data_IF_901987488858
#
_entry.id   IF_901987488858
#
_cell.length_a   1.000
_cell.length_b   1.000
_cell.length_c   1.000
_cell.angle_alpha   90.00
_cell.angle_beta   90.00
_cell.angle_gamma   90.00
#
_symmetry.space_group_name_H-M   'P 1'
#
loop_
_entity.id
_entity.type
_entity.pdbx_description
1 polymer ?
#
# COMPACT_ATOMS: atom_id res chain seq x y z
N UNK A 1 20.29 7.22 -2.60
CA UNK A 1 20.83 5.85 -3.33
C UNK A 1 19.58 5.25 -4.27
N UNK A 2 18.19 5.78 -3.98
CA UNK A 2 17.10 5.12 -5.08
C UNK A 2 17.18 6.22 -6.16
N UNK A 3 17.13 7.07 -6.32
CA UNK A 3 17.57 8.16 -7.69
C UNK A 3 18.71 7.64 -8.32
N UNK A 4 20.00 7.25 -7.82
CA UNK A 4 21.21 6.78 -8.49
C UNK A 4 20.87 5.55 -9.39
N UNK A 5 19.78 4.43 -8.24
CA UNK A 5 19.17 3.27 -9.06
C UNK A 5 18.60 3.24 -10.16
N UNK A 6 17.72 4.24 -10.09
CA UNK A 6 16.53 4.91 -11.27
C UNK A 6 17.62 5.49 -12.12
N UNK A 7 18.32 6.10 -12.27
CA UNK A 7 18.91 6.69 -13.58
C UNK A 7 19.63 5.21 -13.94
N UNK A 8 20.40 4.17 -13.82
CA UNK A 8 21.35 3.37 -14.27
C UNK A 8 20.21 2.38 -14.99
N UNK A 9 19.15 1.57 -14.37
CA UNK A 9 18.34 0.48 -14.74
C UNK A 9 18.17 0.81 -16.09
N UNK A 10 18.30 -0.08 -16.93
CA UNK A 10 18.30 -0.34 -18.30
C UNK A 10 17.72 -1.87 -18.28
N UNK A 11 17.02 -1.96 -17.23
CA UNK A 11 16.17 -3.42 -17.45
C UNK A 11 14.62 -3.12 -18.10
N UNK A 12 14.60 -4.08 -19.13
CA UNK A 12 13.15 -4.59 -19.50
C UNK A 12 12.51 -4.51 -18.76
N UNK A 13 10.41 -4.42 -19.32
CA UNK A 13 9.50 -4.51 -18.80
C UNK A 13 9.16 -5.72 -17.66
N UNK A 14 8.64 -6.17 -16.49
CA UNK A 14 8.85 -7.17 -15.87
C UNK A 14 7.74 -7.90 -16.60
N UNK A 15 7.34 -9.05 -17.05
CA UNK A 15 6.32 -9.88 -17.60
C UNK A 15 5.48 -9.84 -16.69
N UNK A 16 4.07 -10.04 -16.62
CA UNK A 16 2.58 -10.10 -16.19
C UNK A 16 2.65 -11.00 -15.31
N UNK A 17 3.28 -11.15 -14.12
CA UNK A 17 3.21 -11.50 -12.66
C UNK A 17 1.44 -11.26 -12.15
N UNK A 18 0.70 -12.52 -12.01
CA UNK A 18 -0.76 -12.30 -11.44
C UNK A 18 -0.59 -11.31 -10.18
N UNK A 19 0.32 -11.01 -9.47
CA UNK A 19 0.71 -10.42 -8.20
C UNK A 19 0.79 -9.04 -8.67
N UNK A 20 1.94 -8.36 -9.32
CA UNK A 20 1.80 -7.26 -9.61
C UNK A 20 0.74 -6.79 -10.47
N UNK A 21 0.37 -7.22 -11.33
CA UNK A 21 -1.34 -6.78 -11.60
C UNK A 21 -2.13 -6.53 -10.53
N UNK A 22 -2.09 -7.50 -9.67
CA UNK A 22 -3.25 -7.14 -8.58
C UNK A 22 -2.47 -5.78 -7.91
N UNK A 23 -1.73 -6.03 -7.53
CA UNK A 23 -1.16 -4.37 -6.65
C UNK A 23 -1.50 -3.29 -7.71
N UNK A 24 -1.56 -2.81 -8.62
CA UNK A 24 -1.95 -1.93 -9.53
C UNK A 24 -3.68 -2.17 -10.01
N UNK A 25 -3.73 -2.96 -9.78
CA UNK A 25 -5.80 -3.55 -9.75
C UNK A 25 -6.21 -2.67 -8.16
N UNK A 26 -5.60 -3.16 -7.34
CA UNK A 26 -5.95 -2.69 -5.99
C UNK A 26 -5.81 -1.49 -5.69
N UNK A 27 -4.12 -0.75 -6.32
CA UNK A 27 -3.97 0.49 -5.83
C UNK A 27 -5.08 1.70 -6.97
N UNK A 28 -5.09 1.28 -7.78
CA UNK A 28 -6.13 1.74 -8.77
C UNK A 28 -7.60 1.67 -8.17
N UNK A 29 -8.10 0.99 -7.68
CA UNK A 29 -9.39 1.14 -6.81
C UNK A 29 -9.33 1.96 -5.70
N UNK A 30 -8.11 1.77 -4.79
CA UNK A 30 -7.82 2.86 -3.58
C UNK A 30 -7.94 4.13 -4.41
N UNK A 31 -7.31 4.65 -5.07
CA UNK A 31 -6.91 5.88 -5.73
C UNK A 31 -8.32 6.74 -6.51
N UNK A 32 -9.64 5.71 -6.81
CA UNK A 32 -10.86 5.47 -7.20
C UNK A 32 -11.71 6.17 -5.98
N UNK A 33 -11.84 5.71 -4.80
CA UNK A 33 -12.20 5.01 -3.96
C UNK A 33 -11.83 6.46 -2.82
N UNK A 34 -10.54 7.24 -2.94
CA UNK A 34 -10.30 8.08 -2.12
C UNK A 34 -10.61 9.44 -2.99
N UNK A 35 -10.67 9.41 -4.57
CA UNK A 35 -10.85 10.30 -5.39
C UNK A 35 -12.81 10.93 -4.99
N UNK A 36 -13.36 10.07 -4.57
CA UNK A 36 -14.93 10.06 -4.62
C UNK A 36 -14.70 10.58 -3.57
N UNK A 37 -14.17 10.01 -2.05
CA UNK A 37 -14.25 10.74 -0.90
C UNK A 37 -13.45 12.36 -1.02
N UNK A 38 -12.61 12.56 -1.70
CA UNK A 38 -12.10 13.78 -2.12
C UNK A 38 -13.35 14.70 -2.53
N UNK A 39 -13.70 14.22 -3.46
CA UNK A 39 -14.93 15.18 -4.43
C UNK A 39 -16.41 15.21 -4.16
N UNK A 40 -16.84 14.53 -3.07
CA UNK A 40 -17.92 14.16 -1.94
C UNK A 40 -17.70 15.96 -1.16
N UNK A 41 -16.22 15.80 0.06
CA UNK A 41 -16.39 16.59 0.62
C UNK A 41 -16.07 18.04 -0.04
N UNK A 42 -15.56 18.22 -1.25
CA UNK A 42 -15.68 19.91 -2.05
C UNK A 42 -16.95 19.20 -2.63
N UNK A 43 -17.75 18.79 -2.81
CA UNK A 43 -19.03 19.28 -3.20
C UNK A 43 -19.87 19.51 -2.33
N UNK A 44 -19.74 18.89 -0.89
CA UNK A 44 -20.77 19.49 0.26
C UNK A 44 -19.97 20.87 0.25
N UNK A 45 -18.81 21.30 0.62
CA UNK A 45 -17.83 22.57 0.87
C UNK A 45 -18.76 23.54 -0.20
N UNK A 46 -19.34 22.94 -1.42
CA UNK A 46 -19.33 24.14 -2.53
C UNK A 46 -21.11 24.60 -2.14
N UNK A 47 -21.77 23.82 -2.03
CA UNK A 47 -22.95 23.13 -1.25
C UNK A 47 -23.44 24.13 0.24
N UNK A 48 -22.00 24.63 0.96
CA UNK A 48 -22.43 25.07 2.35
C UNK A 48 -22.99 23.79 3.33
N UNK A 49 -23.70 22.78 3.08
CA UNK A 49 -24.15 22.05 3.64
C UNK A 49 -23.24 22.24 5.11
N UNK A 50 -21.91 21.50 5.00
CA UNK A 50 -21.28 21.29 5.65
C UNK A 50 -19.60 21.57 5.64
N UNK A 51 -18.75 22.46 6.55
CA UNK A 51 -17.47 23.42 6.37
C UNK A 51 -16.60 22.88 7.41
N UNK A 52 -16.57 21.65 7.23
CA UNK A 52 -15.15 21.09 8.33
C UNK A 52 -14.01 20.77 7.35
N UNK A 53 -13.22 22.22 7.69
CA UNK A 53 -11.73 22.36 6.68
C UNK A 53 -11.08 21.44 6.84
N UNK A 54 -11.15 20.78 8.13
CA UNK A 54 -10.13 19.66 8.42
C UNK A 54 -10.20 18.30 7.85
N UNK A 55 -11.66 18.14 7.43
CA UNK A 55 -12.07 16.69 6.84
C UNK A 55 -11.10 16.58 4.94
N UNK A 56 -11.48 18.19 4.24
CA UNK A 56 -11.18 18.62 3.10
C UNK A 56 -9.57 18.69 2.99
N UNK A 57 -8.92 18.82 4.20
CA UNK A 57 -7.24 18.65 4.76
C UNK A 57 -6.97 17.44 4.60
N UNK A 58 -7.54 16.01 5.50
CA UNK A 58 -7.11 15.33 6.09
C UNK A 58 -7.50 14.22 4.36
N UNK A 59 -8.55 14.39 3.22
CA UNK A 59 -9.06 13.82 2.33
C UNK A 59 -7.72 14.14 1.20
N UNK A 60 -7.29 15.45 1.01
CA UNK A 60 -6.43 16.01 -0.14
C UNK A 60 -5.38 15.57 0.40
N UNK A 61 -4.59 15.33 1.30
CA UNK A 61 -3.54 14.62 2.13
C UNK A 61 -3.05 13.40 1.66
N UNK A 62 -4.53 12.56 1.76
CA UNK A 62 -4.54 10.91 1.44
C UNK A 62 -4.43 10.87 0.25
N UNK A 63 -5.24 11.67 -0.33
CA UNK A 63 -5.34 11.42 -2.17
C UNK A 63 -4.01 11.67 -3.14
N UNK A 64 -2.84 12.37 -2.28
CA UNK A 64 -2.17 12.92 -2.36
C UNK A 64 -0.81 11.57 -2.33
N UNK A 65 -1.05 11.20 -1.03
CA UNK A 65 -0.24 9.91 -0.34
C UNK A 65 -0.33 8.54 -1.21
N UNK A 66 -1.54 8.42 -1.53
CA UNK A 66 -2.20 7.37 -2.63
C UNK A 66 -1.52 7.24 -3.72
N UNK A 67 -1.33 9.05 -4.61
CA UNK A 67 -1.21 9.20 -5.97
C UNK A 67 0.26 8.71 -5.74
N UNK A 68 0.87 9.25 -5.25
CA UNK A 68 2.42 9.18 -4.87
C UNK A 68 2.87 7.33 -4.76
N UNK A 69 1.85 6.51 -4.29
CA UNK A 69 1.95 5.31 -4.00
C UNK A 69 1.79 4.57 -5.25
N UNK A 70 0.48 5.10 -6.06
CA UNK A 70 0.45 4.32 -7.45
C UNK A 70 1.32 4.87 -8.69
N UNK A 71 1.99 5.83 -8.58
CA UNK A 71 2.86 6.31 -8.96
C UNK A 71 4.53 5.41 -9.41
N UNK A 72 4.51 5.18 -8.04
CA UNK A 72 5.58 4.63 -7.13
C UNK A 72 5.75 3.08 -7.70
N UNK A 73 4.32 2.40 -8.10
CA UNK A 73 3.93 1.05 -8.10
C UNK A 73 4.06 0.64 -9.80
N UNK A 74 3.75 2.09 -10.71
CA UNK A 74 3.92 2.25 -12.01
C UNK A 74 5.32 2.15 -12.44
N UNK A 75 6.26 3.06 -11.49
CA UNK A 75 7.61 3.24 -12.15
C UNK A 75 8.32 2.08 -11.79
N UNK A 76 8.13 1.15 -10.56
CA UNK A 76 8.68 0.40 -9.78
C UNK A 76 8.60 -1.11 -11.17
N UNK A 77 7.41 -1.20 -11.64
CA UNK A 77 6.87 -1.82 -12.51
C UNK A 77 7.85 -1.52 -14.24
N UNK A 78 8.06 -0.75 -14.62
CA UNK A 78 8.48 -0.03 -15.69
C UNK A 78 9.84 -0.49 -15.65
N UNK A 79 10.35 -0.30 -14.29
CA UNK A 79 12.19 -0.18 -13.91
C UNK A 79 12.46 -1.58 -13.41
N UNK A 80 11.56 -2.22 -13.11
CA UNK A 80 12.00 -3.73 -13.15
C UNK A 80 12.83 -3.50 -11.31
N UNK A 81 12.22 -2.40 -10.93
CA UNK A 81 13.03 -1.97 -9.10
C UNK A 81 12.31 -2.68 -8.27
N UNK A 82 13.14 -3.87 -7.26
CA UNK A 82 12.57 -4.35 -6.18
C UNK A 82 12.11 -3.14 -5.28
N UNK A 83 11.33 -2.61 -4.58
CA UNK A 83 11.18 -1.56 -4.10
C UNK A 83 9.84 -1.45 -2.75
N UNK A 84 9.76 -3.38 -2.92
CA UNK A 84 8.90 -3.90 -2.01
C UNK A 84 8.86 -3.22 -0.34
N UNK A 85 10.21 -3.01 0.05
CA UNK A 85 10.30 -2.66 1.42
C UNK A 85 9.87 -0.75 1.55
N UNK A 86 10.02 -0.07 0.85
CA UNK A 86 8.92 1.21 0.92
C UNK A 86 8.02 1.11 0.82
N UNK A 87 7.46 0.50 -0.30
CA UNK A 87 5.80 -0.19 -0.52
C UNK A 87 5.53 -0.47 0.87
N UNK A 88 6.00 -1.74 1.57
CA UNK A 88 5.55 -2.02 2.54
C UNK A 88 5.75 -1.48 3.40
N UNK A 89 7.09 -0.44 4.21
CA UNK A 89 6.76 0.66 5.33
C UNK A 89 5.66 1.84 5.33
N UNK A 90 5.64 1.91 3.94
CA UNK A 90 4.44 3.05 3.53
C UNK A 90 2.93 2.29 3.61
N UNK A 91 2.84 1.03 3.47
CA UNK A 91 1.33 0.66 3.64
C UNK A 91 0.80 0.18 5.13
N UNK A 92 2.15 -0.29 6.01
CA UNK A 92 1.84 -0.79 7.14
C UNK A 92 1.71 0.56 8.17
N UNK A 93 2.39 1.63 8.07
CA UNK A 93 2.33 2.61 8.70
C UNK A 93 0.61 3.32 8.68
N UNK A 94 0.51 3.58 7.69
CA UNK A 94 -0.88 3.59 6.83
C UNK A 94 -1.96 2.32 7.68
N UNK A 95 -2.01 1.32 7.84
CA UNK A 95 -2.55 0.13 8.36
C UNK A 95 -2.41 1.03 10.19
N UNK A 96 -1.55 0.92 10.67
CA UNK A 96 -1.34 1.53 12.11
C UNK A 96 -1.86 2.84 12.14
N UNK A 97 -1.45 4.12 11.47
CA UNK A 97 -2.29 4.72 11.55
C UNK A 97 -3.96 5.50 11.43
N UNK A 98 -4.32 4.43 10.21
CA UNK A 98 -5.79 3.82 10.40
C UNK A 98 -6.45 3.32 11.30
N UNK A 99 -5.53 2.42 12.23
CA UNK A 99 -6.30 1.69 13.17
C UNK A 99 -7.15 2.15 14.38
N UNK A 100 -6.60 3.60 14.65
CA UNK A 100 -7.38 4.20 15.56
C UNK A 100 -8.82 4.88 15.57
N UNK A 101 -8.68 4.97 13.73
CA UNK A 101 -9.77 5.78 13.20
C UNK A 101 -10.99 5.00 12.92
N UNK A 102 -10.60 3.66 12.55
CA UNK A 102 -11.21 2.36 12.44
C UNK A 102 -12.06 1.90 13.39
N UNK A 103 -11.44 2.09 15.02
CA UNK A 103 -12.09 1.79 15.97
C UNK A 103 -12.59 2.54 16.41
N UNK A 104 -12.80 3.69 16.46
CA UNK A 104 -13.33 5.20 16.86
C UNK A 104 -14.80 4.91 15.25
N UNK A 105 -15.07 5.10 14.49
CA UNK A 105 -15.65 4.85 13.33
C UNK A 105 -16.89 3.83 13.66
N UNK A 106 -15.75 2.89 13.69
CA UNK A 106 -16.94 1.80 14.08
C UNK A 106 -17.71 1.55 15.71
N UNK A 107 -17.13 2.01 16.73
CA UNK A 107 -17.71 2.40 17.71
C UNK A 107 -18.70 3.09 17.60
N UNK A 108 -19.07 4.40 16.80
CA UNK A 108 -19.59 5.38 16.70
C UNK A 108 -20.86 4.58 15.91
N UNK A 109 -20.42 3.61 15.14
CA UNK A 109 -21.81 3.30 14.14
C UNK A 109 -22.41 2.27 15.12
N UNK A 110 -21.58 1.40 16.14
CA UNK A 110 -22.10 0.61 17.37
C UNK A 110 -23.28 1.33 18.45
N UNK A 111 -22.81 2.25 18.99
CA UNK A 111 -23.49 3.57 19.50
C UNK A 111 -24.55 4.49 19.30
N UNK A 112 -24.59 4.32 17.56
CA UNK A 112 -25.46 5.06 17.22
C UNK A 112 -27.25 4.72 17.71
N UNK A 113 -28.08 5.50 18.27
CA UNK A 113 -29.23 5.35 18.23
C UNK A 113 -30.05 5.51 16.80
N UNK A 114 -31.39 4.67 16.43
CA UNK A 114 -32.50 4.41 15.55
C UNK A 114 -32.46 5.80 14.80
N UNK A 115 -32.37 6.80 15.91
CA UNK A 115 -32.95 8.26 15.46
C UNK A 115 -32.42 9.61 14.68
N UNK A 116 -30.69 9.34 14.59
CA UNK A 116 -29.79 10.38 14.34
C UNK A 116 -29.60 9.96 12.92
N UNK A 117 -30.89 11.10 11.93
CA UNK A 117 -30.80 11.00 10.88
C UNK A 117 -29.49 11.69 9.75
N UNK A 118 -28.94 12.15 10.16
CA UNK A 118 -27.18 12.74 10.26
C UNK A 118 -26.42 11.67 9.93
N UNK A 119 -26.54 10.69 10.26
CA UNK A 119 -25.00 9.76 9.67
C UNK A 119 -24.80 10.05 8.56
N UNK A 120 -23.47 10.03 8.41
CA UNK A 120 -22.76 9.73 6.63
C UNK A 120 -22.45 8.70 6.09
N UNK A 121 -23.30 7.69 6.00
CA UNK A 121 -23.63 6.34 5.40
C UNK A 121 -22.45 6.11 4.32
N UNK A 122 -22.52 7.30 3.17
CA UNK A 122 -22.10 7.39 2.38
C UNK A 122 -19.80 7.16 2.64
N UNK A 123 -19.59 8.51 3.69
CA UNK A 123 -18.11 8.21 4.31
C UNK A 123 -17.57 7.24 5.06
N UNK A 124 -18.86 6.53 5.88
CA UNK A 124 -18.53 5.29 6.39
C UNK A 124 -18.25 3.98 5.35
N UNK A 125 -19.49 4.26 4.56
CA UNK A 125 -19.29 2.29 3.69
C UNK A 125 -17.92 2.51 2.90
N UNK A 126 -17.21 3.77 1.84
CA UNK A 126 -16.08 3.86 1.64
C UNK A 126 -14.96 3.92 2.71
N UNK A 127 -14.93 4.46 3.63
CA UNK A 127 -13.93 3.92 5.06
C UNK A 127 -14.16 2.35 4.92
N UNK A 128 -14.99 1.42 5.09
CA UNK A 128 -15.11 0.53 5.22
C UNK A 128 -14.61 -0.45 4.24
N UNK A 129 -14.56 0.15 2.68
CA UNK A 129 -13.95 -0.42 1.59
C UNK A 129 -12.47 -0.27 1.70
N UNK A 130 -12.04 1.04 2.10
CA UNK A 130 -10.92 1.50 1.87
C UNK A 130 -9.58 0.56 2.88
N UNK A 131 -10.08 0.34 4.35
CA UNK A 131 -9.28 -0.02 5.41
C UNK A 131 -9.04 -1.46 5.03
N UNK A 132 -9.82 -2.40 4.71
CA UNK A 132 -9.59 -3.84 4.25
C UNK A 132 -8.72 -4.07 2.62
N UNK A 133 -8.64 -2.91 2.20
CA UNK A 133 -7.83 -2.79 1.04
C UNK A 133 -6.50 -2.47 1.17
N UNK A 134 -6.27 -1.49 1.88
CA UNK A 134 -5.12 -1.57 2.36
C UNK A 134 -4.06 -2.74 2.99
N UNK A 135 -4.97 -2.84 3.70
CA UNK A 135 -4.73 -4.41 4.31
C UNK A 135 -4.09 -5.44 3.70
N UNK A 136 -5.22 -6.11 2.69
CA UNK A 136 -4.65 -6.20 1.34
C UNK A 136 -3.67 -5.91 0.37
N UNK A 137 -3.19 -4.91 0.37
CA UNK A 137 -2.14 -4.76 0.11
C UNK A 137 -0.75 -4.70 0.91
N UNK A 138 -0.97 -4.15 1.98
CA UNK A 138 -0.04 -4.65 2.79
C UNK A 138 0.40 -5.91 3.27
N UNK A 139 -0.47 -6.92 3.51
CA UNK A 139 -0.17 -8.34 2.71
C UNK A 139 0.22 -9.01 1.10
N UNK A 140 -0.14 -8.29 0.10
CA UNK A 140 0.27 -8.59 -1.05
C UNK A 140 1.46 -8.15 -1.42
N UNK A 141 1.82 -6.64 -0.37
CA UNK A 141 3.16 -6.22 -0.21
C UNK A 141 4.80 -7.59 0.41
N UNK A 142 4.13 -8.01 1.47
CA UNK A 142 4.90 -9.04 2.37
C UNK A 142 4.90 -9.99 1.44
N UNK A 143 3.94 -11.08 0.43
CA UNK A 143 4.48 -12.21 0.07
C UNK A 143 4.91 -12.23 -1.41
N UNK A 144 5.00 -11.05 -2.38
CA UNK A 144 5.60 -10.87 -3.85
C UNK A 144 6.54 -11.17 -4.04
N UNK A 145 7.45 -10.45 -3.70
CA UNK A 145 8.79 -9.92 -3.71
C UNK A 145 9.79 -11.49 -3.70
N UNK A 146 9.25 -12.28 -4.53
CA UNK A 146 9.78 -13.31 -4.62
C UNK A 146 10.48 -13.74 -6.15
N UNK A 147 11.77 -12.91 -6.24
CA UNK A 147 12.22 -12.71 -7.43
C UNK A 147 12.22 -13.70 -8.48
N UNK A 148 11.48 -13.76 -9.73
CA UNK A 148 11.80 -14.86 -10.76
C UNK A 148 12.68 -14.43 -11.55
N UNK A 149 13.91 -13.98 -10.99
CA UNK A 149 14.98 -14.23 -12.25
C UNK A 149 15.98 -15.07 -12.06
N UNK A 150 16.00 -16.01 -12.64
CA UNK A 150 16.74 -17.03 -12.84
C UNK A 150 18.11 -16.83 -12.37
N UNK A 151 18.31 -17.81 -11.47
CA UNK A 151 20.26 -18.28 -10.93
C UNK A 151 20.79 -18.00 -12.62
N UNK A 152 21.49 -16.84 -12.74
CA UNK A 152 22.38 -17.09 -13.63
C UNK A 152 23.47 -16.82 -13.24
N UNK A 153 23.77 -16.42 -12.26
CA UNK A 153 25.25 -15.76 -11.64
C UNK A 153 25.74 -15.96 -9.97
N UNK A 154 26.47 -17.06 -9.89
CA UNK A 154 26.61 -17.73 -8.74
C UNK A 154 27.70 -16.94 -7.63
N UNK A 155 27.43 -15.72 -8.04
CA UNK A 155 28.51 -14.73 -7.22
C UNK A 155 27.43 -13.63 -6.32
N UNK A 156 26.38 -13.42 -6.61
CA UNK A 156 25.30 -12.54 -6.38
C UNK A 156 24.95 -13.15 -4.70
N UNK A 157 25.02 -11.93 -3.77
CA UNK A 157 24.89 -11.75 -2.33
C UNK A 157 23.03 -11.76 -2.86
N UNK A 158 22.83 -13.05 -1.84
CA UNK A 158 21.56 -13.68 -1.72
C UNK A 158 20.51 -12.44 -1.21
N UNK A 159 21.04 -11.81 -0.26
CA UNK A 159 20.58 -10.71 0.60
C UNK A 159 19.94 -9.59 -0.74
N UNK A 160 20.13 -9.39 -1.50
CA UNK A 160 19.82 -8.20 -2.68
C UNK A 160 18.33 -8.97 -3.52
N UNK A 161 17.98 -9.80 -3.18
CA UNK A 161 17.01 -10.86 -4.14
C UNK A 161 15.72 -11.55 -2.66
N UNK A 162 15.97 -11.40 -1.35
CA UNK A 162 15.09 -11.69 -0.66
C UNK A 162 14.30 -11.21 -0.78
N UNK A 163 12.85 -11.14 -0.66
CA UNK A 163 11.59 -10.57 -0.16
C UNK A 163 11.85 -9.58 0.53
N UNK A 164 10.76 -8.37 1.10
CA UNK A 164 11.42 -7.91 1.99
C UNK A 164 11.00 -8.30 3.62
N UNK A 165 10.34 -9.26 3.57
CA UNK A 165 9.95 -10.14 4.95
C UNK A 165 10.83 -11.26 5.09
N UNK A 166 11.34 -11.74 3.98
CA UNK A 166 12.46 -12.49 4.21
C UNK A 166 13.73 -12.14 4.31
N UNK A 167 14.05 -10.88 4.08
CA UNK A 167 15.42 -9.87 4.96
C UNK A 167 15.42 -9.62 6.54
N UNK A 168 13.81 -9.39 6.87
CA UNK A 168 13.51 -8.91 8.09
C UNK A 168 13.84 -10.24 8.60
N UNK A 169 13.22 -11.09 8.79
CA UNK A 169 13.13 -12.48 9.35
C UNK A 169 14.43 -13.39 9.04
N UNK A 170 15.42 -12.79 8.65
CA UNK A 170 16.88 -13.30 8.56
C UNK A 170 17.03 -14.56 7.85
N UNK A 171 15.55 -15.04 7.17
CA UNK A 171 15.12 -16.43 6.44
C UNK A 171 15.94 -17.10 5.23
N UNK A 172 16.87 -15.75 4.57
CA UNK A 172 17.63 -16.22 3.65
C UNK A 172 19.33 -16.84 4.63
N UNK A 173 19.08 -16.54 5.66
CA UNK A 173 20.50 -17.01 6.31
C UNK A 173 20.02 -18.11 7.15
N UNK A 174 19.22 -18.48 7.35
CA UNK A 174 18.59 -19.70 7.73
C UNK A 174 19.23 -21.10 6.76
N UNK A 175 18.55 -20.75 5.98
CA UNK A 175 19.46 -22.01 4.47
C UNK A 175 21.39 -21.80 4.94
N UNK A 176 22.03 -20.94 5.27
CA UNK A 176 23.35 -21.11 4.91
C UNK A 176 24.03 -21.97 6.49
N UNK A 177 23.24 -21.29 7.28
CA UNK A 177 23.07 -21.83 8.73
C UNK A 177 23.50 -23.03 8.98
N UNK A 178 21.99 -23.60 8.16
CA UNK A 178 22.07 -25.08 8.34
C UNK A 178 22.95 -26.12 7.54
N UNK A 179 23.53 -24.98 6.34
CA UNK A 179 24.67 -26.20 5.58
C UNK A 179 26.00 -26.07 6.61
N UNK A 180 26.02 -24.82 7.35
CA UNK A 180 27.39 -24.82 8.25
C UNK A 180 27.46 -25.68 8.82
N UNK A 181 25.82 -25.65 9.36
CA UNK A 181 25.94 -26.63 10.19
C UNK A 181 26.19 -28.51 10.23
N UNK A 182 25.90 -28.24 8.89
CA UNK A 182 26.04 -29.79 8.35
C UNK A 182 27.52 -30.00 7.55
N UNK A 183 28.72 -29.41 8.11
CA UNK A 183 30.06 -29.55 7.77
C UNK A 183 30.78 -29.43 8.71
#
# INVERSE_FOLDING_TARGET
MVLYAVHKSTNGPLKCCSFTALRILISTILFLDVAILFGYGTYENYYGIDSDDSYILGNGILLLAIGLVFGLTIVSRNRGLVTSGVLFNFWLLLAVCGLPEFRYKLSSYINMEEDEEDFDFLRFYLFMVYYPLVLVQLFTSCFADTPKYNIMDKKTCPELFASFLNQITFNWFTGMAIKGHRR
#
